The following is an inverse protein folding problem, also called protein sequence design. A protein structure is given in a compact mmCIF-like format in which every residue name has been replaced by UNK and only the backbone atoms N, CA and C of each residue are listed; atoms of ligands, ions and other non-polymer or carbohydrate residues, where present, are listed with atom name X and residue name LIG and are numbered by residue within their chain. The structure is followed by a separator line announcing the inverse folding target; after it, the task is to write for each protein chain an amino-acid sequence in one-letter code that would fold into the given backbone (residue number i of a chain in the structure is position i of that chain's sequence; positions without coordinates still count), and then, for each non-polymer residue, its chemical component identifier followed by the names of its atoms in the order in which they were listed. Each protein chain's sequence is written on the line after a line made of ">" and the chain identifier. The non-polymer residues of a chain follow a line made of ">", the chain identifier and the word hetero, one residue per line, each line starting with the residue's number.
data_IF_465739971589
#
_entry.id   IF_465739971589
#
_cell.length_a   1.000
_cell.length_b   1.000
_cell.length_c   1.000
_cell.angle_alpha   90.00
_cell.angle_beta   90.00
_cell.angle_gamma   90.00
#
_symmetry.space_group_name_H-M   'P 1'
#
loop_
_entity.id
_entity.type
_entity.pdbx_description
1 polymer ?
#
# COMPACT_ATOMS: atom_id res chain seq x y z
N UNK A 1 -20.33 37.20 -24.56
CA UNK A 1 -19.71 36.36 -25.64
C UNK A 1 -19.72 34.55 -25.15
N UNK A 2 -20.76 34.05 -25.33
CA UNK A 2 -20.55 32.56 -24.65
C UNK A 2 -19.78 31.59 -25.44
N UNK A 3 -18.52 31.23 -24.76
CA UNK A 3 -18.13 30.16 -25.99
C UNK A 3 -18.58 28.67 -25.40
N UNK A 4 -19.31 27.78 -26.30
CA UNK A 4 -19.64 26.83 -26.19
C UNK A 4 -18.42 25.76 -25.64
N UNK A 5 -18.70 25.22 -24.32
CA UNK A 5 -17.55 23.77 -24.33
C UNK A 5 -17.56 22.30 -25.46
N UNK A 6 -16.15 22.21 -26.10
CA UNK A 6 -16.50 21.35 -26.59
C UNK A 6 -17.02 20.11 -26.50
N UNK A 7 -17.60 19.53 -27.18
CA UNK A 7 -17.93 18.06 -26.59
C UNK A 7 -17.13 17.16 -26.45
N UNK A 8 -17.01 16.70 -25.35
CA UNK A 8 -15.87 15.73 -24.94
C UNK A 8 -15.04 16.29 -24.07
N UNK A 9 -15.12 17.49 -22.86
CA UNK A 9 -14.33 18.62 -22.20
C UNK A 9 -15.18 17.72 -21.05
N UNK A 10 -14.13 16.66 -20.43
CA UNK A 10 -14.86 16.40 -18.83
C UNK A 10 -14.63 17.54 -17.64
N UNK A 11 -15.53 17.52 -17.27
CA UNK A 11 -15.74 18.63 -15.98
C UNK A 11 -14.50 18.84 -15.59
N UNK A 12 -14.26 20.30 -15.28
CA UNK A 12 -12.80 20.59 -14.73
C UNK A 12 -13.27 20.74 -13.18
N UNK A 13 -13.13 19.55 -12.57
CA UNK A 13 -13.26 19.68 -11.40
C UNK A 13 -12.23 20.98 -10.41
N UNK A 14 -12.40 21.86 -9.74
CA UNK A 14 -11.24 22.47 -9.43
C UNK A 14 -11.61 22.08 -7.90
N UNK A 15 -10.82 21.19 -7.53
CA UNK A 15 -9.95 20.70 -6.52
C UNK A 15 -9.28 21.95 -5.53
N UNK A 16 -9.88 21.97 -3.94
CA UNK A 16 -8.98 22.80 -3.72
C UNK A 16 -7.33 22.48 -3.82
N UNK A 17 -6.89 23.44 -3.95
CA UNK A 17 -5.45 23.16 -4.47
C UNK A 17 -4.57 22.41 -3.38
N UNK A 18 -4.97 22.68 -1.94
CA UNK A 18 -4.47 21.93 -0.67
C UNK A 18 -5.05 20.34 -0.87
N UNK A 19 -5.63 20.29 -1.74
CA UNK A 19 -6.34 18.74 -1.51
C UNK A 19 -5.71 17.47 -2.61
N UNK A 20 -5.43 18.35 -3.62
CA UNK A 20 -4.59 17.70 -4.61
C UNK A 20 -2.81 17.94 -5.19
N UNK A 21 -2.18 17.31 -5.89
CA UNK A 21 -1.00 17.41 -5.88
C UNK A 21 -0.23 17.11 -7.43
N UNK A 22 0.36 17.72 -8.34
CA UNK A 22 0.64 16.77 -9.61
C UNK A 22 1.58 16.03 -9.46
N UNK A 23 1.85 15.30 -10.55
CA UNK A 23 2.72 14.07 -10.11
C UNK A 23 4.32 14.70 -10.48
N UNK A 24 4.52 15.83 -10.66
CA UNK A 24 5.76 16.48 -11.08
C UNK A 24 5.59 17.13 -9.50
N UNK A 25 5.17 17.84 -8.73
CA UNK A 25 5.11 17.95 -7.61
C UNK A 25 5.72 17.25 -6.40
N UNK A 26 4.51 15.72 -6.41
CA UNK A 26 5.06 15.21 -5.36
C UNK A 26 6.34 14.36 -5.97
N UNK A 27 6.85 13.82 -7.03
CA UNK A 27 8.01 13.52 -7.50
C UNK A 27 9.17 14.90 -6.48
N UNK A 28 8.66 15.91 -7.10
CA UNK A 28 9.73 16.99 -6.29
C UNK A 28 10.06 17.16 -4.46
N UNK A 29 8.58 16.46 -4.19
CA UNK A 29 8.36 16.62 -2.47
C UNK A 29 9.09 15.44 -2.05
N UNK A 30 8.78 14.26 -2.89
CA UNK A 30 9.84 12.63 -2.55
C UNK A 30 10.72 13.01 -2.40
N UNK A 31 11.47 13.57 -3.59
CA UNK A 31 13.40 13.87 -3.91
C UNK A 31 13.56 14.84 -2.99
N UNK A 32 13.24 15.70 -2.64
CA UNK A 32 13.61 17.01 -1.82
C UNK A 32 13.71 16.75 -0.62
N UNK A 33 13.49 15.46 0.10
CA UNK A 33 13.46 15.41 1.43
C UNK A 33 12.06 16.12 2.35
N UNK A 34 10.95 15.82 1.31
CA UNK A 34 9.71 16.78 1.90
C UNK A 34 9.30 16.15 3.52
N UNK A 35 7.92 16.97 4.07
CA UNK A 35 7.54 16.12 5.12
C UNK A 35 7.37 14.63 4.60
N UNK A 36 7.31 14.00 5.95
CA UNK A 36 7.32 12.27 6.14
C UNK A 36 5.66 12.31 5.81
N UNK A 37 5.23 11.24 4.74
CA UNK A 37 3.76 11.05 4.28
C UNK A 37 3.90 9.61 4.27
N UNK A 38 2.67 8.95 4.11
CA UNK A 38 2.23 8.05 3.51
C UNK A 38 1.91 8.14 2.01
N UNK A 39 2.39 6.82 1.27
CA UNK A 39 1.51 6.79 -0.05
C UNK A 39 0.84 5.57 -0.42
N UNK A 40 -0.51 6.14 -0.57
CA UNK A 40 -1.76 5.13 -0.79
C UNK A 40 -1.89 4.52 -1.92
N UNK A 41 -1.90 3.47 -2.41
CA UNK A 41 -2.17 2.94 -4.16
C UNK A 41 -3.78 2.58 -3.58
N UNK A 42 -5.00 2.66 -4.56
CA UNK A 42 -6.49 2.49 -4.39
C UNK A 42 -6.53 1.53 -5.13
N UNK A 43 -6.12 1.40 -6.35
CA UNK A 43 -6.08 0.43 -7.01
C UNK A 43 -6.45 -1.14 -6.73
N UNK A 44 -6.70 -2.04 -7.83
CA UNK A 44 -7.05 -3.45 -6.97
C UNK A 44 -5.87 -4.32 -7.20
N UNK A 45 -5.98 -5.31 -6.39
CA UNK A 45 -4.12 -5.59 -5.96
C UNK A 45 -3.43 -6.39 -7.42
N UNK A 46 -4.19 -6.87 -8.00
CA UNK A 46 -3.85 -6.91 -9.62
C UNK A 46 -3.16 -5.81 -10.29
N UNK A 47 -3.26 -4.88 -10.30
CA UNK A 47 -2.93 -3.61 -10.91
C UNK A 47 -1.82 -2.74 -10.65
N UNK A 48 -2.04 -2.99 -8.46
CA UNK A 48 -0.80 -2.68 -7.66
C UNK A 48 0.52 -3.47 -8.18
N UNK A 49 0.18 -5.04 -8.06
CA UNK A 49 1.62 -5.93 -8.58
C UNK A 49 2.10 -5.71 -10.00
N UNK A 50 1.25 -5.24 -11.02
CA UNK A 50 1.99 -4.76 -12.15
C UNK A 50 3.09 -3.82 -12.25
N UNK A 51 2.25 -2.43 -11.86
CA UNK A 51 2.80 -1.47 -11.42
C UNK A 51 2.79 -0.66 -10.25
N UNK A 52 3.63 -0.16 -9.59
CA UNK A 52 3.37 0.65 -8.46
C UNK A 52 4.52 1.52 -8.40
N UNK A 53 4.67 2.78 -7.65
CA UNK A 53 4.99 3.61 -7.14
C UNK A 53 5.82 2.80 -6.13
N UNK A 54 6.90 2.81 -6.07
CA UNK A 54 8.10 2.54 -4.71
C UNK A 54 7.45 3.08 -3.60
N UNK A 55 7.26 2.47 -2.31
CA UNK A 55 7.13 2.96 -1.47
C UNK A 55 5.55 2.74 -0.74
N UNK A 56 5.07 2.95 -1.89
CA UNK A 56 3.23 2.77 -2.10
C UNK A 56 2.73 1.61 -1.32
N UNK A 57 2.05 1.75 -0.20
CA UNK A 57 0.72 0.92 0.18
C UNK A 57 -0.43 0.48 -0.54
N UNK A 58 -0.56 -0.60 -0.73
CA UNK A 58 -2.16 -1.10 -1.55
C UNK A 58 -2.94 -1.25 -0.81
N UNK A 59 -4.15 -0.43 -0.58
CA UNK A 59 -5.61 -0.76 0.32
C UNK A 59 -6.31 0.40 -0.67
N UNK A 60 -7.21 -1.04 -1.16
CA UNK A 60 -8.01 -0.55 -2.31
C UNK A 60 -9.46 0.62 -1.88
N UNK A 61 -10.12 0.93 -2.61
CA UNK A 61 -11.50 1.41 -2.52
C UNK A 61 -11.77 0.69 -1.54
N UNK A 62 -12.37 -0.33 -1.43
CA UNK A 62 -13.26 -1.28 -1.10
C UNK A 62 -12.98 -1.04 0.57
N UNK A 63 -11.78 -1.65 0.76
CA UNK A 63 -10.75 -1.36 1.98
C UNK A 63 -11.52 -0.30 2.92
N UNK A 64 -11.14 1.15 1.89
CA UNK A 64 -11.21 1.93 2.65
C UNK A 64 -12.66 2.58 3.14
N UNK A 65 -13.92 2.48 2.47
CA UNK A 65 -15.22 2.90 1.93
C UNK A 65 -16.13 1.51 2.77
N UNK A 66 -15.62 0.63 3.14
CA UNK A 66 -16.38 -0.72 3.64
C UNK A 66 -17.51 -0.78 3.14
N UNK A 67 -17.51 -0.84 1.51
CA UNK A 67 -18.56 -1.50 0.87
C UNK A 67 -18.67 -2.74 1.33
N UNK A 68 -19.26 -3.41 2.26
CA UNK A 68 -19.21 -5.03 3.31
C UNK A 68 -19.72 -5.76 1.84
N UNK A 69 -19.03 -6.53 2.27
CA UNK A 69 -18.87 -7.84 1.79
C UNK A 69 -20.15 -8.15 2.54
N UNK A 70 -21.30 -8.06 1.49
CA UNK A 70 -22.77 -8.25 1.15
C UNK A 70 -22.90 -10.12 1.77
N UNK A 71 -22.08 -10.08 2.89
CA UNK A 71 -22.63 -11.89 3.23
C UNK A 71 -23.75 -11.46 4.06
N UNK A 72 -24.78 -12.17 3.08
CA UNK A 72 -26.51 -12.66 3.83
C UNK A 72 -25.87 -13.75 4.37
N UNK A 73 -25.13 -13.97 5.48
CA UNK A 73 -24.26 -14.86 6.14
C UNK A 73 -25.44 -15.26 7.64
N UNK A 74 -26.55 -16.40 7.02
CA UNK A 74 -27.29 -16.59 8.25
C UNK A 74 -26.07 -17.73 8.76
N UNK A 75 -25.47 -17.35 9.74
CA UNK A 75 -24.22 -18.13 10.15
C UNK A 75 -24.45 -17.99 11.65
N UNK A 76 -24.87 -18.92 12.93
CA UNK A 76 -24.95 -18.96 13.82
C UNK A 76 -23.57 -18.26 14.54
N UNK A 77 -22.92 -17.24 15.03
CA UNK A 77 -21.77 -16.47 15.34
C UNK A 77 -22.07 -16.94 16.92
N UNK A 78 -20.57 -18.03 16.80
CA UNK A 78 -20.01 -18.57 17.78
C UNK A 78 -19.08 -17.62 18.96
N UNK A 79 -19.09 -15.95 18.55
CA UNK A 79 -18.93 -14.88 19.56
C UNK A 79 -17.07 -14.80 19.38
N UNK A 80 -16.21 -15.29 18.58
CA UNK A 80 -14.83 -14.81 18.88
C UNK A 80 -14.45 -13.57 18.03
N UNK A 81 -14.82 -12.54 18.77
CA UNK A 81 -13.99 -11.32 18.44
C UNK A 81 -13.26 -11.16 17.57
N UNK A 82 -13.16 -11.43 15.70
CA UNK A 82 -12.25 -11.37 15.26
C UNK A 82 -12.13 -9.74 14.73
N UNK A 83 -11.53 -8.85 16.05
CA UNK A 83 -11.08 -7.57 15.57
C UNK A 83 -10.76 -7.57 13.92
N UNK A 84 -11.32 -7.19 13.10
CA UNK A 84 -10.95 -7.01 11.85
C UNK A 84 -10.81 -5.39 12.33
N UNK A 85 -9.10 -4.94 12.37
CA UNK A 85 -8.28 -3.70 13.12
C UNK A 85 -8.73 -3.18 12.07
N UNK A 86 -9.22 -1.24 13.02
CA UNK A 86 -9.40 -0.91 11.85
C UNK A 86 -8.30 -0.42 10.57
N UNK A 87 -9.14 0.32 9.53
CA UNK A 87 -8.45 0.43 8.14
C UNK A 87 -6.76 1.28 8.63
N UNK A 88 -6.94 2.44 9.57
CA UNK A 88 -5.70 2.77 10.43
C UNK A 88 -4.60 1.60 10.66
N UNK A 89 -5.01 0.78 11.29
CA UNK A 89 -4.29 -0.50 12.15
C UNK A 89 -3.52 -0.86 11.05
N UNK A 90 -4.39 -1.48 10.00
CA UNK A 90 -3.62 -2.14 8.78
C UNK A 90 -3.11 -0.89 8.20
N UNK A 91 -3.05 0.14 7.85
CA UNK A 91 -1.98 0.75 7.17
C UNK A 91 -0.68 0.91 8.48
N UNK A 92 -0.54 0.86 9.57
CA UNK A 92 0.44 0.99 10.15
C UNK A 92 1.12 -0.10 10.30
N UNK A 93 -0.04 -1.22 10.38
CA UNK A 93 0.73 -2.91 10.04
C UNK A 93 1.50 -2.68 8.68
N UNK A 94 1.11 -2.32 7.56
CA UNK A 94 1.86 -2.39 6.46
C UNK A 94 2.95 -1.60 6.91
N UNK A 95 2.78 -0.17 6.95
CA UNK A 95 4.42 0.56 7.01
C UNK A 95 5.30 -0.12 8.00
N UNK A 96 5.20 -1.09 9.23
CA UNK A 96 5.78 -1.81 9.93
C UNK A 96 6.90 -2.59 9.09
N UNK A 97 5.48 -3.77 8.68
CA UNK A 97 6.31 -4.93 7.29
C UNK A 97 7.09 -4.33 6.36
N UNK A 98 6.83 -3.08 5.94
CA UNK A 98 7.75 -3.01 4.69
C UNK A 98 8.48 -1.89 5.02
N UNK A 99 8.91 -1.71 6.20
CA UNK A 99 10.37 -1.04 7.31
C UNK A 99 11.17 -2.36 7.28
N UNK A 100 11.08 -3.50 7.43
CA UNK A 100 11.35 -4.74 7.67
C UNK A 100 11.95 -5.36 6.54
N UNK A 101 11.57 -4.93 5.38
CA UNK A 101 12.44 -6.17 4.47
C UNK A 101 13.38 -5.32 3.41
N UNK A 102 14.11 -3.65 3.39
CA UNK A 102 15.50 -3.37 3.40
C UNK A 102 16.32 -3.94 4.02
N UNK A 103 16.05 -4.87 5.55
CA UNK A 103 16.97 -5.07 6.05
C UNK A 103 17.41 -6.68 5.48
N UNK A 104 16.98 -7.67 4.89
CA UNK A 104 17.27 -8.59 4.17
C UNK A 104 17.85 -8.80 3.09
N UNK A 105 18.77 -7.92 2.56
CA UNK A 105 19.98 -7.60 1.42
C UNK A 105 21.24 -7.39 1.99
N UNK A 106 21.21 -7.87 3.85
CA UNK A 106 22.78 -7.85 3.90
C UNK A 106 23.22 -8.64 4.72
N UNK A 107 22.51 -10.00 4.43
CA UNK A 107 23.51 -11.19 4.77
C UNK A 107 23.40 -12.44 4.09
N UNK A 108 24.20 -11.85 2.86
CA UNK A 108 24.86 -12.73 2.15
C UNK A 108 25.68 -13.22 2.19
N UNK A 109 26.57 -14.12 2.91
CA UNK A 109 28.20 -14.33 3.52
C UNK A 109 28.27 -15.44 4.69
N UNK A 110 28.40 -16.40 3.96
CA UNK A 110 28.99 -18.23 4.59
C UNK A 110 28.29 -18.58 5.61
N UNK A 111 28.12 -19.07 5.46
CA UNK A 111 27.57 -20.64 6.53
C UNK A 111 28.38 -21.79 5.84
N UNK A 112 29.68 -22.39 6.14
CA UNK A 112 30.04 -23.37 5.70
C UNK A 112 30.13 -24.16 6.85
N UNK A 113 29.18 -25.51 6.39
CA UNK A 113 29.09 -26.60 6.89
C UNK A 113 29.79 -27.07 8.16
N UNK A 114 29.74 -27.71 9.10
CA UNK A 114 30.21 -28.10 10.33
C UNK A 114 29.69 -29.93 9.55
N UNK A 115 30.80 -30.80 10.12
CA UNK A 115 30.03 -32.31 9.83
C UNK A 115 31.02 -32.87 9.28
N UNK A 116 32.49 -33.50 10.45
CA UNK A 116 32.27 -34.39 11.07
C UNK A 116 32.99 -36.20 11.41
N UNK A 117 33.90 -36.08 12.09
CA UNK A 117 34.11 -37.93 11.92
C UNK A 117 34.89 -38.71 11.44
N UNK A 118 35.85 -39.17 11.68
CA UNK A 118 37.01 -40.40 11.06
C UNK A 118 38.23 -40.59 11.90
N UNK A 119 38.15 -41.26 12.89
CA UNK A 119 39.08 -42.04 13.84
C UNK A 119 39.29 -43.15 13.19
N UNK A 120 41.02 -43.39 12.84
CA UNK A 120 41.38 -44.45 12.42
C UNK A 120 42.52 -44.70 12.86
N UNK A 121 43.02 -46.03 13.47
CA UNK A 121 43.83 -46.83 14.54
C UNK A 121 45.67 -46.31 14.32
#
# INVERSE_FOLDING_TARGET
>A
GGGATPPGALPVINLDPALSVSPSEYAAAREGGGAPHVLLDVRVPRQFDMCSLKGAVNVTLAEIFGEGSGGDGDGDDDGRDREEGSVLDKIDRLCRESANTDTAAVTGGGNNGGGDGGNVD
#
